data_IF_319296628831
#
_entry.id   IF_319296628831
#
_cell.length_a   1.000
_cell.length_b   1.000
_cell.length_c   1.000
_cell.angle_alpha   90.00
_cell.angle_beta   90.00
_cell.angle_gamma   90.00
#
_symmetry.space_group_name_H-M   'P 1'
#
loop_
_entity.id
_entity.type
_entity.pdbx_description
1 polymer ?
#
# COMPACT_ATOMS: atom_id res chain seq x y z
N UNK A 1 -2.43 23.98 3.64
CA UNK A 1 -1.81 22.60 3.65
C UNK A 1 -1.25 21.88 4.67
N UNK A 2 -1.79 21.02 5.62
CA UNK A 2 -1.18 20.91 6.91
C UNK A 2 -0.01 20.30 6.83
N UNK A 3 0.09 20.43 8.23
CA UNK A 3 1.76 20.06 8.91
C UNK A 3 1.76 18.41 8.37
N UNK A 4 0.41 17.64 8.63
CA UNK A 4 0.75 16.27 8.64
C UNK A 4 1.37 15.98 7.03
N UNK A 5 0.32 16.62 6.18
CA UNK A 5 0.59 15.69 4.81
C UNK A 5 2.00 16.36 4.59
N UNK A 6 2.82 17.69 5.05
CA UNK A 6 4.04 17.71 4.49
C UNK A 6 4.86 16.36 5.20
N UNK A 7 4.73 16.09 6.84
CA UNK A 7 5.54 15.15 7.70
C UNK A 7 5.23 13.86 6.46
N UNK A 8 4.08 13.72 6.22
CA UNK A 8 3.71 12.39 5.43
C UNK A 8 4.66 12.10 3.92
N UNK A 9 4.60 13.02 3.26
CA UNK A 9 5.25 13.12 1.91
C UNK A 9 7.05 13.21 2.04
N UNK A 10 7.62 13.54 3.39
CA UNK A 10 8.89 13.28 4.05
C UNK A 10 9.20 11.85 4.25
N UNK A 11 8.03 11.21 4.99
CA UNK A 11 8.20 10.06 5.32
C UNK A 11 8.09 8.83 4.11
N UNK A 12 7.43 9.24 3.37
CA UNK A 12 7.30 8.63 1.75
C UNK A 12 8.79 8.63 0.74
N UNK A 13 9.20 9.97 1.09
CA UNK A 13 10.23 10.16 0.25
C UNK A 13 11.65 9.39 1.05
N UNK A 14 11.84 9.56 1.77
CA UNK A 14 12.66 8.73 2.96
C UNK A 14 12.37 7.00 2.76
N UNK A 15 11.15 6.23 2.45
CA UNK A 15 11.07 5.06 2.19
C UNK A 15 11.18 4.88 1.11
N UNK A 16 10.92 5.62 -0.05
CA UNK A 16 11.51 5.48 -1.52
C UNK A 16 13.01 5.51 -1.41
N UNK A 17 13.82 6.53 -1.12
CA UNK A 17 14.87 6.61 -1.29
C UNK A 17 15.71 5.48 -0.51
N UNK A 18 15.08 5.13 0.62
CA UNK A 18 15.75 3.42 1.48
C UNK A 18 15.79 2.66 0.23
N UNK A 19 14.10 2.11 0.12
CA UNK A 19 14.01 1.23 -1.64
C UNK A 19 14.93 1.25 -2.32
N UNK A 20 14.77 2.37 -3.55
CA UNK A 20 15.94 2.72 -4.42
C UNK A 20 17.69 2.69 -3.98
N UNK A 21 17.90 2.94 -2.94
CA UNK A 21 19.37 2.58 -2.38
C UNK A 21 19.38 0.66 -2.22
N UNK A 22 18.46 0.08 -0.96
CA UNK A 22 18.38 -1.36 -1.21
C UNK A 22 18.80 -2.01 -2.95
N UNK A 23 17.52 -1.48 -3.50
CA UNK A 23 17.45 -1.82 -5.05
C UNK A 23 19.10 -2.01 -5.98
N UNK A 24 19.73 -0.62 -5.84
CA UNK A 24 21.17 -0.17 -6.36
C UNK A 24 22.10 -1.12 -5.61
N UNK A 25 21.89 -1.64 -4.43
CA UNK A 25 23.01 -2.64 -3.84
C UNK A 25 22.91 -4.03 -3.97
N UNK A 26 21.71 -4.03 -4.61
CA UNK A 26 21.31 -5.57 -4.78
C UNK A 26 20.98 -6.54 -3.49
N UNK A 27 20.24 -5.25 -2.89
CA UNK A 27 19.64 -5.94 -1.35
C UNK A 27 18.14 -5.87 -1.91
N UNK A 28 18.12 -7.31 -2.54
CA UNK A 28 16.65 -7.25 -3.19
C UNK A 28 15.59 -7.66 -2.24
N UNK A 29 15.60 -8.49 -1.13
CA UNK A 29 14.54 -8.57 -0.26
C UNK A 29 14.23 -7.00 0.84
N UNK A 30 15.34 -6.77 0.70
CA UNK A 30 15.11 -5.28 1.83
C UNK A 30 14.17 -4.23 0.90
N UNK A 31 14.84 -3.89 -0.53
CA UNK A 31 14.30 -3.10 -1.41
C UNK A 31 12.64 -3.30 -1.76
N UNK A 32 12.51 -4.89 -1.70
CA UNK A 32 11.00 -5.52 -2.14
C UNK A 32 10.05 -5.18 -0.86
N UNK A 33 10.88 -5.57 0.14
CA UNK A 33 10.15 -4.84 1.47
C UNK A 33 9.84 -4.04 1.67
N UNK A 34 10.79 -3.01 1.62
CA UNK A 34 10.44 -1.32 1.61
C UNK A 34 9.57 -0.92 0.50
N UNK A 35 9.56 -1.13 -0.64
CA UNK A 35 8.87 -0.75 -2.36
C UNK A 35 7.06 -1.29 -1.62
N UNK A 36 7.08 -2.30 -0.67
CA UNK A 36 5.72 -3.29 -0.38
C UNK A 36 4.99 -2.78 0.74
N UNK A 37 6.20 -2.09 1.71
CA UNK A 37 5.22 -0.63 2.79
C UNK A 37 5.05 -0.09 2.26
N UNK A 38 5.78 0.96 1.25
CA UNK A 38 5.56 2.09 0.98
C UNK A 38 4.09 2.27 -0.10
N UNK A 39 4.00 1.24 -1.10
CA UNK A 39 3.03 0.97 -1.73
C UNK A 39 2.02 0.47 -0.95
N UNK A 40 1.48 0.00 0.06
CA UNK A 40 0.52 0.27 0.80
C UNK A 40 0.08 1.26 1.39
N UNK A 41 1.21 1.66 2.11
CA UNK A 41 1.00 3.20 2.79
C UNK A 41 0.20 4.31 1.63
N UNK A 42 1.04 4.48 0.04
CA UNK A 42 0.48 4.97 -0.88
C UNK A 42 -1.13 4.83 -1.02
N UNK A 43 -1.73 3.55 -1.22
CA UNK A 43 -2.63 2.61 -1.54
C UNK A 43 -3.85 3.18 -0.29
N UNK A 44 -3.39 3.02 0.61
CA UNK A 44 -4.18 3.54 1.66
C UNK A 44 -4.65 5.02 1.92
N UNK A 45 -3.29 5.99 1.23
CA UNK A 45 -4.15 7.21 1.44
C UNK A 45 -5.00 7.85 0.17
N UNK A 46 -4.40 6.81 -1.10
CA UNK A 46 -5.54 6.95 -2.09
C UNK A 46 -6.73 6.84 -2.01
N UNK A 47 -6.95 5.68 -1.75
CA UNK A 47 -8.48 5.56 -0.93
C UNK A 47 -9.07 6.24 0.39
N UNK A 48 -8.56 7.18 0.59
CA UNK A 48 -8.92 7.75 1.74
C UNK A 48 -10.11 8.57 1.68
N UNK A 49 -11.09 8.67 2.23
CA UNK A 49 -11.93 9.37 2.18
C UNK A 49 -11.80 10.08 1.95
N UNK A 50 -12.81 11.55 1.64
CA UNK A 50 -12.26 13.25 1.46
C UNK A 50 -12.06 13.81 2.50
N UNK A 51 -13.06 13.17 4.06
CA UNK A 51 -12.86 14.00 4.90
C UNK A 51 -12.06 13.69 6.07
N UNK A 52 -10.92 12.54 5.31
CA UNK A 52 -9.89 12.57 6.38
C UNK A 52 -8.55 12.57 5.70
N UNK A 53 -8.45 13.04 4.31
CA UNK A 53 -7.15 13.02 3.30
C UNK A 53 -7.04 14.61 3.19
N UNK A 54 -5.87 15.27 3.33
CA UNK A 54 -5.45 16.29 2.91
C UNK A 54 -5.22 16.57 1.39
N UNK A 55 -5.25 15.30 0.53
CA UNK A 55 -4.86 15.44 -0.50
C UNK A 55 -6.24 15.40 -1.48
N UNK A 56 -5.99 16.19 -2.90
CA UNK A 56 -7.21 15.92 -3.76
C UNK A 56 -7.26 14.44 -4.53
N UNK A 57 -8.49 14.45 -5.23
CA UNK A 57 -8.35 13.54 -5.91
C UNK A 57 -7.70 12.72 -6.87
N UNK A 58 -7.17 13.88 -7.48
CA UNK A 58 -6.08 14.20 -8.38
C UNK A 58 -4.90 13.99 -7.77
N UNK A 59 -4.44 14.32 -6.90
CA UNK A 59 -3.25 13.97 -6.06
C UNK A 59 -3.32 12.70 -5.83
N UNK A 60 -4.29 12.38 -5.05
CA UNK A 60 -4.78 10.60 -5.19
C UNK A 60 -4.69 9.76 -5.88
N UNK A 61 -5.21 9.77 -7.48
CA UNK A 61 -5.12 9.47 -8.27
C UNK A 61 -3.33 9.38 -8.99
N UNK A 62 -2.20 10.10 -8.70
CA UNK A 62 -0.72 10.30 -8.29
C UNK A 62 -0.61 9.79 -7.53
N UNK A 63 -0.75 9.35 -6.57
CA UNK A 63 -0.66 8.60 -5.38
C UNK A 63 -0.66 7.32 -5.76
N UNK A 64 -1.95 6.93 -6.27
CA UNK A 64 -2.50 5.41 -6.50
C UNK A 64 -1.43 5.06 -7.64
N UNK A 65 -0.67 5.61 -8.59
CA UNK A 65 -0.29 5.51 -10.15
C UNK A 65 1.26 4.66 -8.91
N UNK A 66 2.01 5.85 -8.41
CA UNK A 66 3.06 5.68 -7.70
C UNK A 66 3.35 4.06 -7.08
N UNK A 67 1.57 3.91 -6.54
CA UNK A 67 1.98 2.48 -6.02
C UNK A 67 1.99 1.63 -6.69
N UNK A 68 1.50 1.81 -7.72
CA UNK A 68 1.03 0.57 -8.85
C UNK A 68 2.76 0.46 -9.04
N UNK A 69 3.09 1.30 -9.58
CA UNK A 69 4.81 1.39 -10.35
C UNK A 69 5.59 0.53 -9.09
N UNK A 70 5.55 1.10 -7.73
CA UNK A 70 6.35 0.18 -6.40
C UNK A 70 5.71 -1.35 -6.75
N UNK A 71 4.94 -1.56 -6.74
CA UNK A 71 4.39 -2.93 -6.46
C UNK A 71 4.96 -3.21 -8.42
N UNK A 72 4.88 -2.91 -9.37
CA UNK A 72 5.65 -3.11 -10.65
C UNK A 72 7.17 -3.75 -10.01
N UNK A 73 7.92 -2.87 -9.75
CA UNK A 73 9.87 -2.65 -9.53
C UNK A 73 9.09 -3.81 -8.47
N UNK A 74 8.74 -4.45 -7.09
CA UNK A 74 8.83 -5.36 -6.31
C UNK A 74 7.91 -6.63 -7.19
N UNK A 75 7.59 -6.78 -7.76
CA UNK A 75 7.07 -7.71 -8.62
C UNK A 75 8.57 -8.36 -10.14
N UNK A 76 9.22 -7.66 -10.29
CA UNK A 76 10.58 -7.49 -10.99
C UNK A 76 11.49 -8.20 -10.58
N UNK A 77 11.83 -7.60 -9.40
CA UNK A 77 12.38 -7.76 -8.24
C UNK A 77 12.51 -9.10 -7.95
N UNK A 78 11.37 -10.24 -7.60
CA UNK A 78 11.01 -11.00 -7.55
C UNK A 78 10.79 -12.45 -8.83
N UNK A 79 10.89 -12.25 -10.05
CA UNK A 79 10.84 -12.22 -11.16
C UNK A 79 12.17 -12.93 -11.20
N UNK A 80 12.83 -14.16 -11.44
CA UNK A 80 13.86 -14.65 -12.68
C UNK A 80 13.49 -14.83 -13.86
N UNK A 81 12.96 -14.07 -14.65
CA UNK A 81 12.97 -14.17 -16.03
C UNK A 81 11.95 -13.46 -16.67
N UNK A 82 12.27 -11.62 -17.26
CA UNK A 82 11.93 -10.76 -18.10
C UNK A 82 12.74 -9.86 -18.53
N UNK A 83 12.13 -9.75 -19.86
CA UNK A 83 13.44 -8.72 -20.38
C UNK A 83 12.46 -7.12 -20.06
N UNK A 84 11.37 -7.35 -19.92
CA UNK A 84 10.18 -5.90 -20.36
C UNK A 84 9.55 -6.01 -18.57
N UNK A 85 10.65 -5.95 -17.44
CA UNK A 85 10.46 -5.15 -16.21
C UNK A 85 10.57 -4.09 -16.19
N UNK A 86 9.81 -3.93 -15.26
CA UNK A 86 9.94 -2.17 -14.65
C UNK A 86 11.25 -1.58 -14.09
N UNK A 87 11.79 -0.95 -14.44
CA UNK A 87 13.03 -0.87 -14.30
C UNK A 87 13.52 0.11 -13.32
N UNK A 88 14.69 -0.19 -12.62
CA UNK A 88 15.09 0.99 -11.49
C UNK A 88 15.11 2.30 -11.85
N UNK A 89 15.78 2.74 -13.07
CA UNK A 89 15.59 4.05 -13.55
C UNK A 89 14.11 4.29 -13.96
N UNK A 90 13.66 3.81 -14.44
CA UNK A 90 12.11 4.65 -14.48
C UNK A 90 11.07 4.82 -12.95
N UNK A 91 12.03 3.59 -11.98
CA UNK A 91 11.15 4.09 -10.59
C UNK A 91 11.66 5.32 -10.14
N UNK A 92 13.03 5.77 -9.93
CA UNK A 92 13.76 6.47 -9.94
C UNK A 92 12.93 7.99 -10.49
N UNK A 93 12.41 8.01 -11.66
CA UNK A 93 11.31 8.80 -12.34
C UNK A 93 10.62 9.50 -11.10
N UNK A 94 10.14 8.79 -10.43
CA UNK A 94 9.27 9.19 -9.53
C UNK A 94 9.49 10.11 -7.63
N UNK A 95 10.55 9.91 -7.98
CA UNK A 95 10.94 10.38 -6.65
C UNK A 95 10.47 12.10 -7.02
N UNK A 96 10.75 13.28 -7.62
CA UNK A 96 10.26 14.00 -7.76
C UNK A 96 9.09 14.66 -7.87
N UNK A 97 8.36 13.30 -8.75
CA UNK A 97 7.19 13.59 -8.65
C UNK A 97 6.40 13.05 -7.25
N UNK A 98 6.87 12.17 -6.50
CA UNK A 98 6.02 11.83 -4.95
C UNK A 98 6.42 13.33 -4.30
N UNK A 99 7.87 13.78 -4.19
CA UNK A 99 7.78 15.17 -3.48
C UNK A 99 7.30 15.96 -3.99
N UNK A 100 6.72 16.48 -5.49
CA UNK A 100 6.04 17.55 -5.17
C UNK A 100 4.17 17.27 -5.87
N UNK A 101 3.64 16.22 -5.01
CA UNK A 101 2.28 15.53 -5.66
C UNK A 101 1.83 16.85 -5.51
N UNK A 102 1.76 17.64 -4.44
CA UNK A 102 0.59 18.65 -4.36
C UNK A 102 0.65 19.64 -5.20
N UNK A 103 1.88 19.94 -6.39
CA UNK A 103 2.15 20.69 -7.20
C UNK A 103 2.12 20.39 -8.71
N UNK A 104 2.10 18.85 -8.51
CA UNK A 104 2.13 18.19 -9.65
C UNK A 104 1.08 18.14 -10.22
N UNK A 105 0.67 18.90 -11.62
CA UNK A 105 0.16 19.22 -12.75
C UNK A 105 0.39 18.54 -14.35
N UNK A 106 1.60 17.51 -14.29
CA UNK A 106 1.48 17.15 -15.63
C UNK A 106 1.12 15.76 -15.90
N UNK A 107 1.31 14.94 -17.01
CA UNK A 107 0.32 13.73 -17.36
C UNK A 107 1.74 12.86 -16.31
N UNK A 108 1.24 11.85 -15.80
CA UNK A 108 2.03 11.00 -15.25
C UNK A 108 2.81 10.12 -16.27
N UNK A 109 4.35 9.75 -16.30
CA UNK A 109 4.99 9.41 -16.82
C UNK A 109 5.29 7.98 -17.43
N UNK A 110 3.82 7.00 -17.10
CA UNK A 110 4.08 5.66 -17.41
C UNK A 110 2.08 5.74 -17.14
N UNK A 111 1.88 4.48 -18.73
CA UNK A 111 0.67 3.97 -18.22
C UNK A 111 0.34 2.98 -17.40
N UNK A 112 0.14 3.28 -16.62
CA UNK A 112 -0.52 2.79 -15.16
C UNK A 112 -1.26 2.82 -14.48
N UNK A 113 -2.02 1.90 -14.50
CA UNK A 113 -3.81 1.20 -13.91
C UNK A 113 -3.34 1.42 -12.29
N UNK A 114 -4.40 2.15 -11.58
CA UNK A 114 -4.66 1.60 -10.11
C UNK A 114 -4.33 0.42 -9.76
N UNK A 115 -4.14 -0.79 -9.06
CA UNK A 115 -4.22 -2.26 -8.78
C UNK A 115 -5.63 -1.78 -7.34
N UNK A 116 -6.41 -2.10 -7.80
CA UNK A 116 -7.35 -2.49 -6.72
C UNK A 116 -7.06 -3.27 -5.63
N UNK A 117 -7.40 -2.67 -4.02
CA UNK A 117 -6.98 -3.40 -3.12
C UNK A 117 -7.42 -5.07 -3.00
N UNK A 118 -6.18 -6.09 -3.06
CA UNK A 118 -6.71 -7.30 -2.73
C UNK A 118 -6.85 -7.39 -1.29
N UNK A 119 -8.34 -7.45 -0.70
CA UNK A 119 -8.27 -8.21 0.73
C UNK A 119 -6.98 -9.35 0.99
N UNK A 120 -6.32 -8.79 1.41
CA UNK A 120 -4.85 -9.60 1.48
C UNK A 120 -5.73 -10.96 2.70
N UNK A 121 -6.27 -11.90 2.26
CA UNK A 121 -6.99 -12.88 2.91
C UNK A 121 -5.40 -13.58 3.91
N UNK A 122 -5.02 -14.02 5.15
CA UNK A 122 -3.74 -14.89 5.26
C UNK A 122 -4.29 -16.20 5.10
N UNK A 123 -3.12 -17.12 4.48
CA UNK A 123 -2.98 -17.89 3.93
C UNK A 123 -3.75 -19.20 5.10
N UNK A 124 -5.27 -19.19 4.57
CA UNK A 124 -6.46 -20.32 5.59
C UNK A 124 -7.23 -19.57 5.66
N UNK A 125 -7.51 -18.69 5.33
CA UNK A 125 -9.45 -17.93 5.48
C UNK A 125 -10.00 -18.54 3.74
N UNK A 126 -11.24 -18.66 4.00
CA UNK A 126 -11.70 -18.86 2.91
C UNK A 126 -13.09 -17.78 3.32
N UNK A 127 -13.50 -16.85 2.32
CA UNK A 127 -14.36 -15.88 1.76
C UNK A 127 -15.92 -16.70 2.27
N UNK A 128 -16.40 -16.39 3.30
CA UNK A 128 -17.37 -16.57 3.82
C UNK A 128 -18.09 -14.99 3.98
N UNK A 129 -18.83 -14.77 2.82
CA UNK A 129 -19.70 -13.66 2.17
C UNK A 129 -20.86 -13.76 3.24
N UNK A 130 -20.64 -13.34 4.23
CA UNK A 130 -21.24 -12.63 5.13
C UNK A 130 -21.98 -10.83 4.53
N UNK A 131 -22.69 -10.96 3.80
CA UNK A 131 -23.56 -9.85 3.46
C UNK A 131 -24.56 -9.51 4.45
N UNK A 132 -24.59 -8.85 5.41
CA UNK A 132 -25.67 -8.67 6.44
C UNK A 132 -25.77 -7.21 6.13
N UNK A 133 -26.30 -6.52 4.93
CA UNK A 133 -27.18 -5.50 4.91
C UNK A 133 -28.86 -6.06 5.95
N UNK A 134 -28.79 -5.53 7.27
CA UNK A 134 -29.75 -4.86 7.66
C UNK A 134 -29.55 -4.19 9.08
N UNK A 135 -30.42 -2.87 8.84
CA UNK A 135 -30.78 -2.15 9.79
C UNK A 135 -31.68 -2.66 10.85
N UNK A 136 -31.87 -1.99 11.74
CA UNK A 136 -32.57 -2.33 12.72
C UNK A 136 -32.31 -3.56 13.72
N UNK A 137 -32.28 -2.15 15.39
CA UNK A 137 -32.85 -2.68 16.55
C UNK A 137 -33.26 -4.25 17.25
N UNK A 138 -32.87 -4.37 18.20
CA UNK A 138 -32.92 -5.06 19.40
C UNK A 138 -32.50 -6.59 19.99
N UNK A 139 -32.30 -6.36 21.05
CA UNK A 139 -32.58 -8.08 21.83
C UNK A 139 -31.26 -8.51 22.06
N UNK A 140 -31.24 -7.96 23.65
CA UNK A 140 -30.36 -8.74 24.69
C UNK A 140 -30.27 -10.05 24.56
N UNK A 141 -28.94 -10.62 25.16
CA UNK A 141 -28.79 -11.41 26.21
C UNK A 141 -27.64 -13.00 26.06
N UNK A 142 -26.45 -12.33 26.52
CA UNK A 142 -25.90 -13.68 27.23
C UNK A 142 -25.11 -15.10 26.36
N UNK A 143 -23.94 -15.10 26.63
CA UNK A 143 -22.94 -16.02 26.26
C UNK A 143 -22.01 -16.36 26.89
N UNK A 144 -22.26 -17.27 27.72
CA UNK A 144 -21.18 -17.51 29.53
C UNK A 144 -19.85 -18.16 28.34
N UNK A 145 -18.39 -18.56 29.01
CA UNK A 145 -17.38 -18.95 28.39
C UNK A 145 -17.33 -19.96 28.91
N UNK A 146 -17.16 -20.47 28.49
CA UNK A 146 -16.96 -22.67 28.78
C UNK A 146 -15.70 -23.15 28.24
N UNK A 147 -14.94 -23.77 29.48
CA UNK A 147 -13.42 -23.61 29.72
C UNK A 147 -13.12 -24.74 28.80
N UNK A 148 -11.36 -24.17 28.68
CA UNK A 148 -10.67 -24.81 28.15
C UNK A 148 -9.90 -25.36 29.58
N UNK A 149 -9.50 -26.84 29.27
CA UNK A 149 -8.61 -27.51 30.09
C UNK A 149 -7.16 -27.70 30.09
N UNK A 150 -6.39 -26.73 30.77
CA UNK A 150 -5.23 -26.73 30.80
C UNK A 150 -4.79 -27.93 31.22
N UNK A 151 -3.44 -28.76 30.40
CA UNK A 151 -2.47 -29.89 30.74
C UNK A 151 -1.08 -29.72 29.77
N UNK A 152 -0.24 -29.26 31.35
CA UNK A 152 1.52 -29.73 30.92
C UNK A 152 1.36 -30.39 32.59
N UNK A 153 3.16 -31.04 32.02
CA UNK A 153 3.49 -32.36 31.82
C UNK A 153 3.90 -33.19 33.52
N UNK A 154 3.68 -34.64 32.47
CA UNK A 154 4.52 -35.77 33.89
C UNK A 154 5.69 -36.46 32.78
#
# INVERSE_FOLDING_TARGET
MSEAARNLLQRWGASFRKGTDFDSWGQLVEAIDEYQILARHLQKEAQSQHNNSDFTEDQKKTIAKIATCLELRSAALQSTQSQDEFKLEDLKKLEPILKNILTYNKEFPFDVQPVPLRKILAPGEEEHLEFEEDDEEGGAGAGSPDSFPTRVPG
#
